data_IF_743369480564
#
_entry.id   IF_743369480564
#
_cell.length_a   1.000
_cell.length_b   1.000
_cell.length_c   1.000
_cell.angle_alpha   90.00
_cell.angle_beta   90.00
_cell.angle_gamma   90.00
#
_symmetry.space_group_name_H-M   'P 1'
#
loop_
_entity.id
_entity.type
_entity.pdbx_description
1 polymer ?
#
# COMPACT_ATOMS: atom_id res chain seq x y z
N UNK A 1 3.70 -12.89 -3.07
CA UNK A 1 4.30 -11.46 -2.96
C UNK A 1 4.81 -10.60 -3.61
N UNK A 2 5.79 -11.06 -4.35
CA UNK A 2 6.90 -10.69 -5.14
C UNK A 2 6.16 -10.24 -6.59
N UNK A 3 5.12 -10.67 -6.99
CA UNK A 3 4.44 -9.62 -8.16
C UNK A 3 3.85 -8.15 -7.00
N UNK A 4 3.98 -8.20 -6.36
CA UNK A 4 3.41 -6.67 -5.46
C UNK A 4 4.88 -5.75 -5.63
N UNK A 5 5.83 -5.99 -5.07
CA UNK A 5 7.03 -5.51 -4.96
C UNK A 5 7.33 -5.68 -6.48
N UNK A 6 7.45 -6.20 -7.67
CA UNK A 6 7.77 -5.87 -9.15
C UNK A 6 6.93 -4.71 -9.43
N UNK A 7 5.34 -4.52 -9.10
CA UNK A 7 4.59 -3.76 -9.58
C UNK A 7 5.09 -2.25 -8.64
N UNK A 8 5.60 -2.59 -7.47
CA UNK A 8 5.46 -1.00 -6.80
C UNK A 8 6.58 -0.63 -7.09
N UNK A 9 7.95 -1.42 -7.47
CA UNK A 9 9.39 -1.28 -8.09
C UNK A 9 8.88 -0.53 -9.47
N UNK A 10 8.52 -1.44 -9.93
CA UNK A 10 7.88 -0.44 -11.34
C UNK A 10 7.36 0.71 -11.50
N UNK A 11 6.12 0.80 -10.61
CA UNK A 11 5.35 2.15 -10.76
C UNK A 11 6.22 3.47 -9.95
N UNK A 12 7.38 3.08 -8.69
CA UNK A 12 8.27 3.65 -8.37
C UNK A 12 9.52 4.22 -9.44
N UNK A 13 9.87 3.36 -10.23
CA UNK A 13 10.79 4.12 -11.51
C UNK A 13 9.88 4.95 -12.32
N UNK A 14 8.69 4.69 -12.56
CA UNK A 14 8.49 5.61 -13.83
C UNK A 14 7.53 7.09 -12.86
N UNK A 15 7.88 6.92 -11.35
CA UNK A 15 7.63 8.15 -10.57
C UNK A 15 8.62 8.92 -10.73
N UNK A 16 10.10 8.67 -10.40
CA UNK A 16 10.92 9.09 -10.75
C UNK A 16 11.75 9.89 -12.20
N UNK A 17 11.19 8.87 -13.07
CA UNK A 17 11.41 9.63 -14.43
C UNK A 17 10.62 10.67 -14.82
N UNK A 18 9.28 10.73 -14.17
CA UNK A 18 8.37 11.39 -14.73
C UNK A 18 8.19 13.09 -13.82
N UNK A 19 8.15 12.69 -12.67
CA UNK A 19 8.03 13.60 -11.30
C UNK A 19 9.44 13.76 -10.60
N UNK A 20 10.41 12.82 -10.69
CA UNK A 20 11.74 13.49 -9.90
C UNK A 20 11.50 12.58 -8.62
N UNK A 21 13.21 12.92 -7.89
CA UNK A 21 13.55 12.44 -7.02
C UNK A 21 12.60 12.86 -6.00
N UNK A 22 12.04 13.88 -5.78
CA UNK A 22 11.36 14.22 -4.26
C UNK A 22 10.15 13.22 -4.16
N UNK A 23 9.50 13.14 -5.68
CA UNK A 23 8.26 12.69 -5.37
C UNK A 23 8.17 11.11 -5.48
N UNK A 24 9.17 10.76 -6.22
CA UNK A 24 10.00 9.25 -5.49
C UNK A 24 10.02 9.09 -4.53
N UNK A 25 10.69 9.75 -3.51
CA UNK A 25 11.07 9.02 -2.32
C UNK A 25 9.86 9.25 -0.97
N UNK A 26 8.80 10.31 -1.89
CA UNK A 26 7.99 10.24 -0.69
C UNK A 26 6.99 9.38 -1.03
N UNK A 27 6.99 8.00 -2.64
CA UNK A 27 5.75 7.66 -2.99
C UNK A 27 6.42 6.51 -2.58
N UNK A 28 8.17 5.91 -2.47
CA UNK A 28 8.77 5.26 -2.11
C UNK A 28 8.31 4.61 -0.33
N UNK A 29 8.51 5.91 0.45
CA UNK A 29 8.28 5.59 1.79
C UNK A 29 6.97 5.31 2.19
N UNK A 30 6.36 6.05 1.64
CA UNK A 30 4.65 5.80 1.60
C UNK A 30 3.81 3.81 1.07
N UNK A 31 4.86 3.74 0.07
CA UNK A 31 4.68 2.10 -0.55
C UNK A 31 5.51 0.96 0.28
N UNK A 32 6.30 1.22 1.14
CA UNK A 32 6.90 0.92 2.09
C UNK A 32 6.11 1.01 3.03
N UNK A 33 5.44 1.91 3.86
CA UNK A 33 4.54 1.75 4.89
C UNK A 33 3.70 1.16 5.04
N UNK A 34 2.97 1.27 3.51
CA UNK A 34 1.53 0.61 3.66
C UNK A 34 2.23 -1.38 3.39
N UNK A 35 2.94 -1.59 3.01
CA UNK A 35 3.37 -3.14 2.73
C UNK A 35 3.78 -3.64 4.32
N UNK A 36 4.45 -2.80 5.01
CA UNK A 36 5.02 -2.94 6.19
C UNK A 36 3.75 -3.16 6.97
N UNK A 37 2.36 -1.84 6.95
CA UNK A 37 1.27 -2.73 7.48
C UNK A 37 0.40 -3.73 6.96
N UNK A 38 0.36 -3.85 6.23
CA UNK A 38 -0.33 -5.17 5.21
C UNK A 38 0.10 -6.08 5.58
N UNK A 39 1.79 -6.58 5.83
CA UNK A 39 2.28 -7.55 6.39
C UNK A 39 1.62 -8.08 8.00
N UNK A 40 1.42 -6.83 8.65
CA UNK A 40 1.46 -6.93 10.06
C UNK A 40 -0.11 -7.25 10.15
N UNK A 41 -1.02 -6.70 9.48
CA UNK A 41 -2.45 -7.08 9.72
C UNK A 41 -2.52 -8.58 9.20
N UNK A 42 -1.39 -9.05 8.22
CA UNK A 42 -2.40 -10.65 7.92
C UNK A 42 -1.76 -11.37 8.99
N UNK A 43 -0.45 -10.94 9.65
CA UNK A 43 -0.05 -11.83 10.82
C UNK A 43 -0.90 -11.60 11.91
N UNK A 44 -1.69 -9.98 12.52
CA UNK A 44 -2.30 -9.98 13.29
C UNK A 44 -3.78 -10.96 13.00
N UNK A 45 -4.22 -11.17 11.94
CA UNK A 45 -5.30 -11.95 11.74
C UNK A 45 -5.20 -13.60 11.59
N UNK A 46 -4.08 -13.97 11.35
CA UNK A 46 -3.31 -15.09 11.72
C UNK A 46 -3.38 -15.87 12.67
N UNK A 47 -2.80 -14.49 13.68
CA UNK A 47 -3.00 -14.55 15.25
C UNK A 47 -4.03 -14.60 15.67
N UNK A 48 -5.52 -14.28 15.24
CA UNK A 48 -6.48 -14.30 15.88
C UNK A 48 -6.65 -13.01 16.97
N UNK A 49 -5.41 -12.32 16.75
CA UNK A 49 -5.71 -10.68 17.91
C UNK A 49 -6.30 -9.74 17.56
N UNK A 50 -7.63 -9.78 17.72
CA UNK A 50 -9.09 -8.74 17.25
C UNK A 50 -8.81 -7.98 16.06
N UNK A 51 -9.72 -7.28 16.02
CA UNK A 51 -9.28 -6.10 14.39
C UNK A 51 -8.87 -5.03 14.99
N UNK A 52 -8.19 -4.91 13.57
CA UNK A 52 -6.81 -3.78 13.90
C UNK A 52 -7.82 -2.42 13.75
N UNK A 53 -7.66 -1.36 14.72
CA UNK A 53 -7.90 -0.33 14.59
C UNK A 53 -7.28 0.38 13.19
N UNK A 54 -7.52 0.87 12.09
CA UNK A 54 -7.18 1.34 11.18
C UNK A 54 -7.64 3.08 11.22
N UNK A 55 -5.87 3.44 11.74
CA UNK A 55 -6.15 4.57 11.78
C UNK A 55 -6.34 5.71 10.44
N UNK A 56 -6.78 7.07 10.94
CA UNK A 56 -7.28 7.73 9.97
C UNK A 56 -5.85 8.16 8.99
N UNK A 57 -6.01 8.02 7.75
CA UNK A 57 -4.75 8.55 6.86
C UNK A 57 -3.83 7.42 5.79
N UNK A 58 -4.26 6.07 6.30
CA UNK A 58 -3.72 4.94 5.67
C UNK A 58 -4.84 3.85 5.06
N UNK A 59 -4.43 4.64 3.49
CA UNK A 59 -5.38 3.69 2.72
C UNK A 59 -4.60 2.07 2.39
N UNK A 60 -5.69 0.78 2.91
CA UNK A 60 -4.94 -0.16 2.59
C UNK A 60 -4.78 -0.58 1.09
N UNK A 61 -3.69 -1.41 0.83
CA UNK A 61 -3.57 -2.00 -0.34
C UNK A 61 -4.65 -2.58 -0.77
N UNK A 62 -5.35 -3.24 -1.35
CA UNK A 62 -6.30 -4.36 -1.99
C UNK A 62 -5.46 -5.02 -2.49
N UNK A 63 -5.50 -6.19 -1.36
CA UNK A 63 -4.58 -7.76 -1.42
C UNK A 63 -5.84 -8.58 -2.16
N UNK A 64 -6.29 -8.29 -3.14
CA UNK A 64 -6.56 -9.83 -4.44
C UNK A 64 -7.94 -10.66 -3.48
N UNK A 65 -8.85 -9.51 -2.82
CA UNK A 65 -9.96 -10.23 -2.52
C UNK A 65 -11.21 -9.69 -3.05
N UNK A 66 -11.15 -8.19 -3.11
CA UNK A 66 -12.37 -7.19 -3.38
C UNK A 66 -12.26 -6.37 -4.52
N UNK A 67 -12.81 -6.02 -5.47
CA UNK A 67 -13.09 -4.77 -6.09
C UNK A 67 -14.13 -4.33 -5.75
N UNK A 68 -13.73 -3.00 -4.36
CA UNK A 68 -14.46 -2.44 -4.38
C UNK A 68 -14.70 -0.82 -5.08
N UNK A 69 -15.51 -0.70 -5.89
CA UNK A 69 -15.95 0.64 -6.59
C UNK A 69 -15.89 1.77 -5.69
N UNK A 70 -14.48 2.58 -5.45
CA UNK A 70 -14.56 3.89 -4.90
C UNK A 70 -14.93 4.68 -5.98
N UNK A 71 -16.60 5.28 -5.26
CA UNK A 71 -16.89 6.43 -5.70
C UNK A 71 -16.46 7.64 -5.06
N UNK A 72 -15.60 8.49 -6.25
CA UNK A 72 -15.06 9.73 -5.64
C UNK A 72 -16.19 10.29 -4.72
N UNK A 73 -16.23 11.20 -4.11
CA UNK A 73 -17.07 12.32 -4.07
C UNK A 73 -16.83 13.22 -4.91
N UNK A 74 -17.57 14.28 -5.57
CA UNK A 74 -17.31 15.43 -6.10
C UNK A 74 -16.80 16.94 -5.61
#
# INVERSE_FOLDING_TARGET
>A
MDDLLIRVLTRLVRVHDELGQESFEHAANRALVSIARSVQLDAERQAQMGQPKLDEGVILFPTGGSRQNFILPQ
#
